data_IF_640843616005
#
_entry.id   IF_640843616005
#
_cell.length_a   1.000
_cell.length_b   1.000
_cell.length_c   1.000
_cell.angle_alpha   90.00
_cell.angle_beta   90.00
_cell.angle_gamma   90.00
#
_symmetry.space_group_name_H-M   'P 1'
#
loop_
_entity.id
_entity.type
_entity.pdbx_description
1 polymer ?
#
# COMPACT_ATOMS: atom_id res chain seq x y z
N UNK A 1 -36.22 -7.97 35.63
CA UNK A 1 -35.76 -7.02 34.98
C UNK A 1 -34.09 -6.86 34.26
N UNK A 2 -33.64 -7.75 33.03
CA UNK A 2 -32.22 -8.02 32.47
C UNK A 2 -32.66 -7.90 31.28
N UNK A 3 -32.62 -6.42 30.89
CA UNK A 3 -32.64 -6.26 29.07
C UNK A 3 -31.52 -7.10 28.30
N UNK A 4 -32.01 -7.86 27.58
CA UNK A 4 -31.40 -8.70 26.36
C UNK A 4 -31.10 -7.35 25.40
N UNK A 5 -29.94 -6.93 25.10
CA UNK A 5 -30.04 -5.91 24.29
C UNK A 5 -28.91 -7.22 23.50
N UNK A 6 -29.58 -6.73 22.05
CA UNK A 6 -30.29 -7.53 21.04
C UNK A 6 -28.35 -8.01 19.53
N UNK A 7 -28.05 -9.30 20.36
CA UNK A 7 -26.89 -9.79 19.42
C UNK A 7 -27.43 -9.99 18.13
N UNK A 8 -27.08 -8.58 16.51
CA UNK A 8 -26.75 -8.86 15.52
C UNK A 8 -26.05 -10.15 15.58
N UNK A 9 -26.69 -11.33 14.79
CA UNK A 9 -25.62 -12.15 14.61
C UNK A 9 -25.35 -11.62 12.89
N UNK A 10 -24.14 -11.79 12.93
CA UNK A 10 -23.33 -11.74 11.50
C UNK A 10 -23.15 -12.86 11.43
N UNK A 11 -23.90 -12.82 10.19
CA UNK A 11 -23.48 -14.32 9.53
C UNK A 11 -22.42 -14.26 8.24
N UNK A 12 -21.95 -15.85 9.02
CA UNK A 12 -20.86 -15.85 8.43
C UNK A 12 -20.77 -15.85 7.26
N UNK A 13 -19.41 -15.29 6.34
CA UNK A 13 -19.60 -15.41 4.77
C UNK A 13 -18.48 -13.94 4.42
N UNK A 14 -18.37 -13.29 5.18
CA UNK A 14 -17.12 -12.14 4.86
C UNK A 14 -15.72 -12.11 5.54
N UNK A 15 -14.86 -11.88 5.09
CA UNK A 15 -13.57 -11.68 6.16
C UNK A 15 -13.84 -10.30 6.60
N UNK A 16 -13.56 -9.93 7.86
CA UNK A 16 -13.98 -8.50 8.51
C UNK A 16 -12.94 -7.48 7.57
N UNK A 17 -13.73 -7.05 7.19
CA UNK A 17 -13.40 -6.11 6.15
C UNK A 17 -13.50 -4.39 7.37
N UNK A 18 -12.16 -3.17 6.95
CA UNK A 18 -12.37 -2.55 7.65
C UNK A 18 -12.70 -1.60 7.18
N UNK A 19 -12.99 -0.20 7.44
CA UNK A 19 -13.22 1.13 7.48
C UNK A 19 -13.07 2.25 9.03
N UNK A 20 -13.93 3.19 8.05
CA UNK A 20 -13.48 4.41 9.09
C UNK A 20 -14.71 5.41 9.36
N UNK A 21 -16.25 4.51 9.45
CA UNK A 21 -17.36 5.23 9.20
C UNK A 21 -17.59 6.82 10.16
N UNK A 22 -18.16 7.45 9.20
CA UNK A 22 -18.05 9.30 9.79
C UNK A 22 -16.98 9.81 10.51
N UNK A 23 -15.66 9.20 9.81
CA UNK A 23 -14.68 9.75 9.91
C UNK A 23 -14.47 11.03 8.67
N UNK A 24 -13.97 12.16 9.56
CA UNK A 24 -13.92 13.65 9.03
C UNK A 24 -12.50 14.33 9.31
N UNK A 25 -12.24 15.48 8.60
CA UNK A 25 -11.14 16.16 8.83
C UNK A 25 -11.74 17.65 8.39
N UNK A 26 -11.21 18.86 9.27
CA UNK A 26 -11.58 20.13 8.94
C UNK A 26 -11.60 20.27 7.46
N UNK A 27 -12.71 20.41 6.90
CA UNK A 27 -12.84 21.15 5.53
C UNK A 27 -12.00 21.72 5.14
N UNK A 28 -11.47 22.64 5.89
CA UNK A 28 -10.63 23.85 5.00
C UNK A 28 -9.45 23.01 4.51
N UNK A 29 -8.52 22.18 5.48
CA UNK A 29 -7.86 20.86 5.48
C UNK A 29 -7.85 20.18 3.31
N UNK A 30 -9.08 19.59 3.78
CA UNK A 30 -9.35 19.15 2.69
C UNK A 30 -9.87 19.03 1.19
N UNK A 31 -10.14 20.75 1.42
CA UNK A 31 -10.84 21.43 0.07
C UNK A 31 -9.56 21.26 -0.39
N UNK A 32 -10.26 21.17 -2.26
CA UNK A 32 -9.45 21.66 -3.33
C UNK A 32 -9.03 23.06 -3.35
N UNK A 33 -7.68 23.17 -3.54
CA UNK A 33 -7.26 24.51 -4.11
C UNK A 33 -7.94 25.45 -4.58
N UNK A 34 -8.12 27.21 -4.51
CA UNK A 34 -8.54 28.18 -5.30
C UNK A 34 -8.50 27.98 -6.30
N UNK A 35 -6.96 27.47 -6.59
CA UNK A 35 -6.24 27.55 -8.10
C UNK A 35 -5.88 26.42 -8.47
N UNK A 36 -6.05 25.40 -9.93
CA UNK A 36 -4.89 24.13 -10.02
C UNK A 36 -3.87 24.65 -9.65
N UNK A 37 -2.72 23.96 -8.38
CA UNK A 37 -1.66 24.36 -8.08
C UNK A 37 -0.90 23.82 -8.93
N UNK A 38 0.57 24.62 -9.32
CA UNK A 38 1.70 24.90 -10.01
C UNK A 38 2.58 24.04 -9.75
N UNK A 39 2.89 24.08 -8.36
CA UNK A 39 3.93 23.16 -7.55
C UNK A 39 3.70 21.74 -7.22
N UNK A 40 4.19 21.00 -6.97
CA UNK A 40 3.33 19.62 -6.39
C UNK A 40 3.76 19.42 -5.20
N UNK A 41 4.07 20.18 -4.31
CA UNK A 41 4.53 20.85 -2.58
C UNK A 41 3.70 21.51 -2.81
N UNK A 42 2.48 21.95 -3.11
CA UNK A 42 1.61 22.64 -2.88
C UNK A 42 -0.14 21.73 -3.12
N UNK A 43 0.24 20.82 -3.04
CA UNK A 43 -0.88 19.74 -3.55
C UNK A 43 -1.81 19.69 -2.14
N UNK A 44 -3.52 19.57 -2.03
CA UNK A 44 -3.62 19.26 -1.57
C UNK A 44 -4.74 18.02 -2.12
N UNK A 45 -5.12 17.30 -1.14
CA UNK A 45 -5.44 15.93 -1.32
C UNK A 45 -6.70 15.85 -2.30
N UNK A 46 -7.65 16.97 -2.23
CA UNK A 46 -8.80 17.17 -3.53
C UNK A 46 -7.76 18.13 -4.64
N UNK A 47 -7.03 17.91 -4.54
CA UNK A 47 -6.29 18.92 -5.87
C UNK A 47 -5.71 17.47 -6.93
N UNK A 48 -5.48 16.60 -6.06
CA UNK A 48 -5.33 14.95 -7.01
C UNK A 48 -6.83 14.62 -8.00
N UNK A 49 -6.39 15.10 -9.41
CA UNK A 49 -7.95 14.32 -9.88
C UNK A 49 -7.48 13.01 -10.47
N UNK A 50 -6.86 12.39 -10.56
CA UNK A 50 -6.62 10.92 -11.18
C UNK A 50 -5.70 9.99 -10.24
N UNK A 51 -5.58 8.78 -9.78
CA UNK A 51 -4.75 7.99 -9.55
C UNK A 51 -4.52 6.26 -10.39
N UNK A 52 -3.43 6.45 -10.20
CA UNK A 52 -3.09 5.35 -11.15
C UNK A 52 -1.87 4.24 -10.16
N UNK A 53 -1.46 3.07 -10.68
CA UNK A 53 -0.94 1.96 -9.96
C UNK A 53 -0.43 1.02 -10.80
N UNK A 54 1.28 0.98 -10.48
CA UNK A 54 2.15 -0.13 -11.29
C UNK A 54 2.80 -0.93 -10.22
N UNK A 55 3.04 -2.05 -10.03
CA UNK A 55 3.78 -2.81 -9.45
C UNK A 55 3.09 -4.49 -9.45
N UNK A 56 3.30 -5.50 -8.77
CA UNK A 56 2.88 -6.62 -8.83
C UNK A 56 1.38 -7.21 -8.38
N UNK A 57 1.32 -8.57 -7.73
CA UNK A 57 0.22 -9.30 -7.20
C UNK A 57 -0.42 -8.54 -6.10
N UNK A 58 0.58 -7.88 -5.25
CA UNK A 58 0.15 -6.88 -4.14
C UNK A 58 -0.88 -5.77 -4.58
N UNK A 59 0.00 -5.53 -5.71
CA UNK A 59 -0.97 -4.42 -6.49
C UNK A 59 -2.08 -4.47 -6.90
N UNK A 60 -2.34 -6.00 -7.27
CA UNK A 60 -3.38 -6.05 -8.09
C UNK A 60 -4.49 -7.05 -7.30
N UNK A 61 -3.87 -6.87 -5.61
CA UNK A 61 -5.01 -7.65 -4.68
C UNK A 61 -5.02 -8.63 -5.12
N UNK A 62 -4.41 -9.43 -5.34
CA UNK A 62 -4.76 -11.23 -5.48
C UNK A 62 -4.21 -11.84 -4.31
N UNK A 63 -6.32 -12.28 -4.22
CA UNK A 63 -6.30 -13.15 -3.28
C UNK A 63 -7.06 -12.01 -2.06
N UNK A 64 -7.52 -10.95 -2.03
CA UNK A 64 -8.12 -10.00 -0.67
C UNK A 64 -9.47 -10.73 -0.43
N UNK A 65 -10.36 -10.90 -1.44
CA UNK A 65 -11.50 -11.25 -1.51
C UNK A 65 -11.43 -12.82 -0.99
N UNK A 66 -10.77 -13.51 -0.75
CA UNK A 66 -10.70 -15.50 -1.03
C UNK A 66 -10.83 -15.78 0.67
N UNK A 67 -12.24 -16.49 0.45
CA UNK A 67 -12.06 -17.19 1.73
C UNK A 67 -10.30 -18.18 2.51
N UNK A 68 -10.80 -18.45 3.65
CA UNK A 68 -9.42 -18.30 4.78
C UNK A 68 -8.60 -19.57 4.02
N UNK A 69 -9.40 -21.22 3.21
CA UNK A 69 -8.90 -22.27 3.02
C UNK A 69 -9.46 -22.29 1.28
N UNK A 70 -9.34 -21.08 0.72
CA UNK A 70 -9.57 -20.70 -1.03
C UNK A 70 -8.40 -20.85 -1.77
N UNK A 71 -7.09 -21.60 -1.40
CA UNK A 71 -6.22 -21.43 -1.89
C UNK A 71 -6.13 -20.96 -3.53
N UNK A 72 -6.90 -21.85 -3.90
CA UNK A 72 -7.52 -20.82 -5.66
C UNK A 72 -7.46 -19.68 -5.80
N UNK A 73 -8.60 -19.20 -4.79
CA UNK A 73 -9.12 -18.02 -4.82
C UNK A 73 -7.65 -16.77 -5.01
N UNK A 74 -6.49 -17.10 -4.54
CA UNK A 74 -5.09 -16.16 -4.55
C UNK A 74 -4.97 -15.73 -6.09
N UNK A 75 -5.27 -16.57 -6.85
CA UNK A 75 -5.44 -16.19 -8.67
C UNK A 75 -6.14 -15.12 -8.80
N UNK A 76 -7.43 -14.87 -8.06
CA UNK A 76 -8.19 -13.60 -8.13
C UNK A 76 -7.76 -13.01 -7.77
N UNK A 77 -7.38 -11.53 -8.85
CA UNK A 77 -7.33 -9.98 -8.16
C UNK A 77 -8.29 -9.37 -8.65
N UNK A 78 -8.63 -8.77 -7.06
CA UNK A 78 -9.51 -7.91 -6.80
C UNK A 78 -9.33 -6.55 -6.23
N UNK A 79 -8.47 -6.01 -7.55
CA UNK A 79 -8.64 -4.67 -8.03
C UNK A 79 -9.52 -3.49 -7.18
N UNK A 80 -10.64 -3.99 -6.81
CA UNK A 80 -11.03 -2.62 -6.07
C UNK A 80 -11.14 -2.80 -4.77
N UNK A 81 -10.50 -3.44 -4.06
CA UNK A 81 -10.06 -3.95 -2.81
C UNK A 81 -8.35 -3.66 -2.50
N UNK A 82 -7.55 -3.17 -3.58
CA UNK A 82 -6.15 -2.77 -3.27
C UNK A 82 -6.12 -1.34 -2.57
N UNK A 83 -4.94 -1.68 -1.63
CA UNK A 83 -4.98 -0.66 -0.24
C UNK A 83 -4.20 1.38 -1.31
N UNK A 84 -3.74 0.61 -2.49
CA UNK A 84 -3.52 2.83 -3.24
C UNK A 84 -5.06 2.70 -3.49
N UNK A 85 -4.95 2.61 -4.73
CA UNK A 85 -6.16 2.51 -6.26
C UNK A 85 -7.80 1.87 -5.78
N UNK A 86 -8.02 1.05 -5.41
CA UNK A 86 -9.05 0.56 -5.05
C UNK A 86 -9.94 1.07 -4.85
N UNK A 87 -11.26 0.73 -5.37
CA UNK A 87 -12.68 1.47 -4.99
C UNK A 87 -13.84 1.23 -4.80
N UNK A 88 -13.81 -0.21 -4.56
CA UNK A 88 -15.10 -1.15 -4.64
C UNK A 88 -16.30 -0.75 -3.67
N UNK A 89 -15.79 -0.05 -2.47
CA UNK A 89 -16.71 0.28 -1.56
C UNK A 89 -16.61 1.90 -0.86
N UNK A 90 -17.10 2.74 -0.46
CA UNK A 90 -16.87 3.50 0.72
C UNK A 90 -15.87 3.88 1.85
N UNK A 91 -15.08 4.57 1.46
CA UNK A 91 -14.20 4.99 2.94
C UNK A 91 -14.88 4.45 4.27
N UNK A 92 -16.28 4.21 4.95
CA UNK A 92 -16.87 4.29 5.98
C UNK A 92 -16.73 2.78 5.48
N UNK A 93 -16.56 1.43 4.66
CA UNK A 93 -16.69 0.25 4.66
C UNK A 93 -15.19 -0.46 4.69
N UNK A 94 -14.47 0.52 3.96
CA UNK A 94 -12.93 -0.44 3.28
C UNK A 94 -12.14 1.16 3.18
N UNK A 95 -11.00 1.04 3.96
CA UNK A 95 -9.86 2.10 3.67
C UNK A 95 -8.71 2.16 2.59
N UNK A 96 -8.89 2.68 1.58
CA UNK A 96 -8.15 2.93 0.37
C UNK A 96 -7.36 4.28 0.42
N UNK A 97 -6.39 4.67 -0.41
CA UNK A 97 -5.68 5.96 -0.92
C UNK A 97 -6.88 6.62 -1.66
N UNK A 98 -7.35 5.82 -2.37
CA UNK A 98 -8.42 6.43 -3.21
C UNK A 98 -10.11 6.57 -3.26
N UNK A 99 -10.46 5.99 -2.06
CA UNK A 99 -11.57 5.92 -1.16
C UNK A 99 -11.15 7.11 0.04
N UNK A 100 -10.30 7.63 0.31
CA UNK A 100 -9.39 8.57 1.24
C UNK A 100 -10.35 9.74 0.20
N UNK A 101 -9.53 10.10 -0.91
CA UNK A 101 -9.39 10.82 -2.20
C UNK A 101 -10.81 11.63 -2.58
N UNK A 102 -11.52 9.99 -2.94
CA UNK A 102 -13.17 9.94 -3.33
C UNK A 102 -14.00 10.74 -3.06
N UNK A 103 -13.51 10.78 -1.15
CA UNK A 103 -14.21 11.60 -0.47
C UNK A 103 -14.39 13.14 -0.53
N UNK A 104 -13.16 13.70 -0.74
CA UNK A 104 -13.33 15.18 -1.00
C UNK A 104 -12.85 15.49 -2.29
N UNK A 105 -13.03 14.39 -3.49
CA UNK A 105 -12.77 15.00 -4.66
C UNK A 105 -13.50 13.49 -5.90
N UNK A 106 -14.97 14.03 -5.61
CA UNK A 106 -15.81 12.70 -5.92
C UNK A 106 -15.52 12.70 -7.32
N UNK A 107 -14.55 13.28 -8.27
CA UNK A 107 -14.41 13.22 -9.66
C UNK A 107 -13.46 12.90 -9.87
N UNK A 108 -12.78 11.88 -8.76
CA UNK A 108 -11.16 11.01 -9.05
C UNK A 108 -11.91 10.30 -9.88
N UNK A 109 -10.75 10.16 -11.00
CA UNK A 109 -10.40 9.30 -11.92
C UNK A 109 -9.55 8.20 -11.77
N UNK A 110 -9.74 7.42 -12.12
CA UNK A 110 -8.66 6.01 -12.93
C UNK A 110 -8.31 5.19 -11.23
N UNK A 111 -9.37 5.05 -10.22
CA UNK A 111 -9.43 3.72 -9.38
C UNK A 111 -10.12 2.35 -9.90
N UNK A 112 -9.72 1.43 -9.42
CA UNK A 112 -10.39 0.40 -9.83
C UNK A 112 -11.84 0.02 -9.32
N UNK A 113 -12.13 -1.46 -9.70
CA UNK A 113 -13.54 -1.87 -8.78
C UNK A 113 -13.21 -3.09 -9.35
N UNK A 114 -14.25 -4.04 -8.51
CA UNK A 114 -14.22 -5.42 -8.74
C UNK A 114 -12.82 -6.39 -8.85
N UNK A 115 -13.18 -7.44 -9.28
CA UNK A 115 -12.36 -8.09 -9.88
C UNK A 115 -12.12 -8.13 -11.26
N UNK A 116 -10.59 -8.22 -11.89
CA UNK A 116 -10.10 -8.58 -13.27
C UNK A 116 -9.03 -8.31 -13.16
N UNK A 117 -8.35 -8.39 -14.35
CA UNK A 117 -6.69 -8.54 -15.42
C UNK A 117 -7.08 -7.17 -15.85
N UNK A 118 -5.19 -6.83 -15.42
CA UNK A 118 -4.81 -5.63 -15.88
C UNK A 118 -5.19 -5.08 -17.41
N UNK A 119 -5.73 -6.08 -17.94
CA UNK A 119 -6.02 -5.72 -19.60
C UNK A 119 -7.33 -5.41 -19.80
N UNK A 120 -8.33 -5.56 -18.95
CA UNK A 120 -9.80 -5.24 -18.15
C UNK A 120 -10.14 -4.25 -17.64
N UNK A 121 -10.47 -2.92 -19.16
CA UNK A 121 -10.31 -1.78 -18.55
C UNK A 121 -11.70 -1.58 -17.80
N UNK A 122 -13.06 -2.11 -17.61
CA UNK A 122 -13.99 -1.85 -16.94
C UNK A 122 -13.82 -2.36 -15.22
N UNK A 123 -12.58 -2.92 -15.14
CA UNK A 123 -11.89 -3.36 -13.61
C UNK A 123 -10.70 -2.78 -13.08
N UNK A 124 -9.90 -2.91 -14.41
CA UNK A 124 -8.16 -2.59 -13.30
C UNK A 124 -8.18 -0.44 -13.99
N UNK A 125 -8.86 -0.38 -14.97
CA UNK A 125 -9.08 1.38 -14.78
C UNK A 125 -7.62 1.54 -14.85
N UNK A 126 -6.33 2.36 -14.53
CA UNK A 126 -5.33 2.90 -14.07
C UNK A 126 -4.54 2.26 -13.26
N UNK A 127 -5.37 0.68 -12.69
CA UNK A 127 -4.21 -0.08 -11.88
C UNK A 127 -3.80 -0.87 -12.83
N UNK A 128 -2.24 -0.93 -13.34
CA UNK A 128 -1.86 -1.24 -14.40
C UNK A 128 -0.80 -2.57 -13.43
N UNK A 129 -0.99 -3.10 -12.12
CA UNK A 129 0.10 -3.79 -11.54
C UNK A 129 -0.74 -5.18 -12.27
N UNK A 130 0.87 -6.33 -12.38
CA UNK A 130 0.84 -7.49 -13.15
C UNK A 130 1.11 -8.28 -11.86
N UNK A 131 0.60 -9.63 -11.81
CA UNK A 131 0.85 -10.73 -10.78
C UNK A 131 2.02 -11.44 -11.38
N UNK A 132 3.66 -11.12 -10.05
CA UNK A 132 4.53 -12.10 -11.00
C UNK A 132 5.73 -11.31 -11.37
N UNK A 133 5.48 -9.69 -11.40
CA UNK A 133 6.43 -8.89 -12.10
C UNK A 133 7.46 -8.69 -10.72
N UNK A 134 8.83 -8.25 -11.69
CA UNK A 134 9.62 -8.08 -10.70
C UNK A 134 9.54 -6.39 -11.30
N UNK A 135 11.30 -6.05 -10.68
CA UNK A 135 11.38 -4.46 -11.27
C UNK A 135 11.61 -4.31 -12.06
N UNK A 136 12.39 -5.24 -13.33
CA UNK A 136 12.73 -5.12 -14.33
C UNK A 136 11.54 -5.00 -15.89
N UNK A 137 10.01 -5.14 -15.01
CA UNK A 137 8.89 -5.21 -15.65
C UNK A 137 8.42 -3.70 -15.33
N UNK A 138 9.27 -2.50 -14.50
CA UNK A 138 8.52 -1.37 -14.03
C UNK A 138 8.42 -0.50 -15.00
N UNK A 139 9.29 -0.65 -16.37
CA UNK A 139 9.57 0.62 -17.35
C UNK A 139 8.55 -0.01 -18.31
N UNK A 140 8.04 -1.42 -18.28
CA UNK A 140 6.86 -1.75 -19.44
C UNK A 140 5.59 -0.86 -18.63
N UNK A 141 5.50 -1.41 -17.47
CA UNK A 141 4.31 -1.05 -16.89
C UNK A 141 4.00 0.29 -16.73
N UNK A 142 4.70 1.14 -16.62
CA UNK A 142 4.89 2.48 -16.52
C UNK A 142 4.52 3.27 -17.88
N UNK A 143 5.26 2.77 -19.02
CA UNK A 143 5.12 3.02 -20.86
C UNK A 143 3.42 3.22 -20.86
N UNK A 144 2.94 1.25 -20.34
CA UNK A 144 1.48 0.88 -20.67
C UNK A 144 0.34 2.06 -19.77
N UNK A 145 0.79 2.54 -18.65
CA UNK A 145 0.25 3.33 -17.63
C UNK A 145 0.05 4.85 -18.30
N UNK A 146 0.89 5.56 -18.65
CA UNK A 146 1.03 6.79 -19.14
C UNK A 146 0.64 6.61 -20.91
N UNK A 147 0.74 6.03 -21.57
CA UNK A 147 -0.04 4.95 -22.43
C UNK A 147 -1.90 5.11 -22.63
N UNK A 148 -2.36 4.54 -21.41
CA UNK A 148 -4.06 4.88 -20.67
C UNK A 148 -4.10 6.04 -20.21
N UNK A 149 -3.25 6.78 -19.63
CA UNK A 149 -3.75 8.07 -19.29
C UNK A 149 -3.72 9.25 -20.86
N UNK A 150 -2.85 8.89 -21.58
CA UNK A 150 -2.99 10.05 -22.66
C UNK A 150 -4.28 9.58 -23.73
N UNK A 151 -4.21 8.51 -24.52
CA UNK A 151 -5.10 8.38 -24.42
C UNK A 151 -6.38 8.15 -24.49
N UNK A 152 -6.73 8.58 -23.22
CA UNK A 152 -8.82 8.27 -22.46
C UNK A 152 -8.88 9.39 -22.99
N UNK A 153 -9.80 9.82 -23.41
CA UNK A 153 -10.58 11.04 -24.18
C UNK A 153 -11.28 11.73 -23.06
N UNK A 154 -11.48 11.18 -21.62
CA UNK A 154 -11.79 12.22 -20.76
C UNK A 154 -10.75 12.69 -19.59
N UNK A 155 -9.58 12.37 -20.03
CA UNK A 155 -8.06 12.47 -19.13
C UNK A 155 -7.33 14.04 -19.47
N UNK A 156 -7.77 15.31 -19.01
CA UNK A 156 -6.72 16.17 -19.33
C UNK A 156 -5.36 15.75 -18.54
N UNK A 157 -4.59 15.24 -18.97
CA UNK A 157 -3.70 14.48 -18.52
C UNK A 157 -2.22 15.88 -18.37
N UNK A 158 -2.34 16.90 -19.10
CA UNK A 158 -1.59 18.15 -19.05
C UNK A 158 -1.61 19.02 -17.72
N UNK A 159 -3.19 18.80 -17.58
CA UNK A 159 -3.20 20.15 -16.38
C UNK A 159 -3.95 19.30 -15.45
N UNK A 160 -4.42 18.36 -15.18
CA UNK A 160 -4.85 17.26 -14.08
C UNK A 160 -3.98 16.59 -13.61
N UNK A 161 -3.98 17.21 -12.09
CA UNK A 161 -2.78 16.11 -11.13
C UNK A 161 -2.94 14.63 -11.20
N UNK A 162 -1.93 13.80 -10.93
CA UNK A 162 -1.54 12.24 -11.23
C UNK A 162 -1.25 12.36 -9.51
N UNK A 163 -1.64 11.02 -9.00
CA UNK A 163 -0.86 10.36 -7.82
C UNK A 163 -0.64 9.28 -8.61
N UNK A 164 0.46 8.35 -8.85
CA UNK A 164 0.76 7.23 -9.35
C UNK A 164 1.44 6.37 -8.21
N UNK A 165 1.21 5.28 -7.62
CA UNK A 165 1.15 4.70 -6.63
C UNK A 165 2.50 3.32 -7.39
N UNK A 166 3.36 3.24 -6.64
CA UNK A 166 4.26 2.33 -6.92
C UNK A 166 3.74 1.11 -5.57
N UNK A 167 4.27 -0.17 -5.96
CA UNK A 167 4.86 -1.02 -4.70
C UNK A 167 5.41 -2.64 -5.43
N UNK A 168 6.71 -2.45 -5.63
CA UNK A 168 7.35 -3.81 -6.09
C UNK A 168 8.82 -4.58 -5.22
N UNK A 169 8.96 -5.71 -5.86
CA UNK A 169 10.28 -6.14 -5.17
C UNK A 169 10.31 -7.20 -4.41
N UNK A 170 8.88 -7.72 -3.84
CA UNK A 170 8.96 -9.46 -2.81
C UNK A 170 9.47 -10.32 -3.93
N UNK A 171 8.96 -10.32 -5.36
CA UNK A 171 9.54 -11.62 -6.31
C UNK A 171 10.89 -10.98 -6.39
N UNK A 172 11.44 -9.80 -6.65
CA UNK A 172 13.09 -9.38 -6.83
C UNK A 172 13.62 -10.42 -5.73
N UNK A 173 13.51 -10.13 -4.26
CA UNK A 173 13.89 -11.09 -2.96
C UNK A 173 13.74 -12.49 -3.50
N UNK A 174 12.72 -12.39 -3.78
CA UNK A 174 12.07 -14.46 -3.78
C UNK A 174 12.82 -14.80 -4.49
N UNK A 175 13.87 -14.08 -5.77
CA UNK A 175 14.91 -14.53 -6.54
C UNK A 175 16.60 -14.77 -6.56
N UNK A 176 16.39 -13.53 -5.31
CA UNK A 176 17.76 -13.29 -5.55
C UNK A 176 19.05 -14.26 -5.40
N UNK A 177 18.77 -15.06 -4.37
CA UNK A 177 19.53 -16.54 -4.00
C UNK A 177 20.33 -17.07 -5.03
N UNK A 178 19.28 -17.43 -6.19
CA UNK A 178 19.97 -17.78 -7.47
C UNK A 178 20.30 -16.66 -8.54
N UNK A 179 19.98 -15.38 -8.16
CA UNK A 179 19.98 -14.44 -9.86
C UNK A 179 20.64 -13.13 -9.09
N UNK A 180 22.27 -13.07 -7.72
CA UNK A 180 22.03 -12.37 -7.20
C UNK A 180 23.08 -11.36 -7.60
N UNK A 181 22.90 -10.82 -8.89
CA UNK A 181 23.34 -10.07 -9.91
C UNK A 181 22.05 -8.97 -10.74
N UNK A 182 21.65 -9.72 -11.28
CA UNK A 182 20.42 -9.44 -11.74
C UNK A 182 18.98 -8.74 -10.73
N UNK A 183 18.86 -9.14 -9.77
CA UNK A 183 18.49 -8.67 -8.26
C UNK A 183 19.23 -7.93 -7.26
N UNK A 184 20.07 -7.91 -7.94
CA UNK A 184 21.03 -6.47 -6.80
C UNK A 184 20.10 -5.65 -6.24
N UNK A 185 20.21 -5.24 -5.26
CA UNK A 185 19.81 -3.95 -4.42
C UNK A 185 19.71 -2.32 -5.61
N UNK A 186 21.41 -2.78 -6.14
CA UNK A 186 21.41 -1.68 -7.26
C UNK A 186 20.66 -1.76 -8.39
N UNK A 187 20.32 -2.84 -9.02
CA UNK A 187 19.78 -3.44 -10.03
C UNK A 187 17.86 -2.98 -9.69
N UNK A 188 17.85 -3.59 -8.54
CA UNK A 188 16.33 -3.39 -8.02
C UNK A 188 16.05 -1.78 -8.19
N UNK A 189 16.94 -0.69 -7.38
CA UNK A 189 17.43 0.61 -7.97
C UNK A 189 17.16 1.11 -8.27
N UNK A 190 17.59 0.63 -10.02
CA UNK A 190 17.99 1.34 -11.39
C UNK A 190 16.61 0.67 -11.99
N UNK A 191 15.69 -0.18 -11.82
CA UNK A 191 14.72 -0.32 -12.80
C UNK A 191 13.40 0.24 -12.03
N UNK A 192 13.41 0.29 -11.14
CA UNK A 192 12.41 1.59 -10.42
C UNK A 192 12.39 3.07 -10.85
N UNK A 193 13.93 3.54 -11.18
CA UNK A 193 14.18 4.59 -11.35
C UNK A 193 14.19 4.74 -13.18
N UNK A 194 14.23 3.88 -13.73
CA UNK A 194 13.47 3.82 -14.83
C UNK A 194 11.96 4.10 -15.26
N UNK A 195 11.26 3.33 -14.48
CA UNK A 195 10.06 3.38 -14.66
C UNK A 195 9.24 4.69 -13.92
N UNK A 196 10.26 5.54 -12.89
CA UNK A 196 10.04 6.65 -12.50
C UNK A 196 10.36 8.08 -14.00
N UNK A 197 11.67 8.08 -14.12
CA UNK A 197 11.70 8.70 -15.32
C UNK A 197 10.80 8.73 -16.18
N UNK A 198 10.19 7.66 -16.60
CA UNK A 198 9.37 7.42 -17.98
C UNK A 198 8.04 8.12 -17.37
N UNK A 199 7.62 8.07 -16.25
CA UNK A 199 6.14 8.94 -15.51
C UNK A 199 6.79 10.16 -15.46
N UNK A 200 8.32 10.80 -15.20
CA UNK A 200 8.59 12.06 -14.90
C UNK A 200 8.14 12.97 -16.44
N UNK A 201 9.09 12.33 -17.09
CA UNK A 201 9.29 12.60 -18.88
C UNK A 201 7.74 13.14 -19.28
N UNK A 202 7.07 11.58 -19.21
CA UNK A 202 5.36 11.75 -20.00
C UNK A 202 4.12 12.82 -19.52
N UNK A 203 4.54 12.71 -17.83
CA UNK A 203 3.19 12.62 -17.25
C UNK A 203 3.62 14.17 -16.28
N UNK A 204 3.58 15.43 -16.55
CA UNK A 204 3.74 16.64 -16.40
C UNK A 204 2.37 16.72 -14.97
N UNK A 205 3.04 17.27 -13.97
CA UNK A 205 1.72 17.43 -12.62
C UNK A 205 1.44 15.99 -12.21
N UNK A 206 2.75 15.01 -12.05
CA UNK A 206 2.53 13.69 -11.07
C UNK A 206 3.54 13.94 -10.14
N UNK A 207 2.54 13.52 -8.85
CA UNK A 207 3.62 12.84 -7.88
C UNK A 207 3.35 11.45 -7.68
N UNK A 208 4.63 10.65 -7.51
CA UNK A 208 4.81 9.40 -6.92
C UNK A 208 4.94 9.16 -6.22
N UNK A 209 4.05 8.21 -5.47
CA UNK A 209 4.32 7.30 -4.10
C UNK A 209 4.90 6.00 -4.39
N UNK A 210 5.94 5.56 -3.87
CA UNK A 210 6.48 4.44 -3.26
C UNK A 210 6.28 4.02 -2.17
N UNK A 211 5.70 3.06 -2.19
CA UNK A 211 5.66 2.03 -0.79
C UNK A 211 6.78 0.99 -0.65
N UNK A 212 7.56 1.39 0.76
CA UNK A 212 9.05 0.98 0.83
C UNK A 212 8.09 -1.04 0.90
N UNK A 213 9.43 -1.53 0.59
CA UNK A 213 9.75 -3.22 0.52
C UNK A 213 9.26 -3.67 1.65
N UNK A 214 8.25 -4.63 1.74
CA UNK A 214 8.37 -5.57 2.56
C UNK A 214 8.80 -6.55 2.97
N UNK A 215 9.32 -7.02 4.60
CA UNK A 215 10.20 -7.89 4.87
C UNK A 215 9.88 -9.16 4.10
N UNK A 216 10.44 -9.89 2.98
CA UNK A 216 10.10 -10.91 2.55
C UNK A 216 10.51 -12.06 3.41
N UNK A 217 11.35 -12.14 4.97
CA UNK A 217 11.14 -12.94 5.70
C UNK A 217 10.18 -12.87 7.05
N UNK A 218 8.96 -12.13 6.86
CA UNK A 218 7.93 -12.60 6.85
C UNK A 218 6.89 -13.88 6.32
N UNK A 219 7.49 -14.31 5.19
CA UNK A 219 6.74 -15.56 4.34
C UNK A 219 7.34 -16.96 5.71
N UNK A 220 8.26 -16.97 6.06
CA UNK A 220 8.75 -18.03 7.00
C UNK A 220 8.18 -18.50 7.64
N UNK A 221 8.17 -16.98 8.73
CA UNK A 221 7.80 -16.74 9.89
C UNK A 221 5.89 -17.27 9.74
N UNK A 222 5.72 -16.69 8.80
CA UNK A 222 4.04 -17.36 8.52
C UNK A 222 3.96 -18.56 7.92
N UNK A 223 4.79 -19.34 7.89
CA UNK A 223 4.59 -20.82 7.49
C UNK A 223 4.53 -21.76 8.29
N UNK A 224 3.18 -20.97 9.04
CA UNK A 224 3.01 -22.39 10.68
C UNK A 224 1.94 -23.11 9.34
N UNK A 225 1.06 -22.61 9.42
CA UNK A 225 0.35 -24.26 8.04
C UNK A 225 0.95 -25.02 7.00
N UNK A 226 0.62 -25.68 6.94
CA UNK A 226 1.74 -26.68 5.89
C UNK A 226 0.87 -26.11 4.45
N UNK A 227 -0.43 -25.99 3.95
CA UNK A 227 -0.84 -24.46 3.31
C UNK A 227 0.11 -23.60 3.00
N UNK A 228 0.51 -22.67 3.84
CA UNK A 228 1.69 -21.70 3.41
C UNK A 228 2.51 -22.07 3.50
N UNK A 229 3.22 -22.87 3.99
CA UNK A 229 4.78 -23.63 3.76
C UNK A 229 5.01 -24.09 2.26
N UNK A 230 3.94 -24.70 1.88
CA UNK A 230 3.68 -25.82 0.59
C UNK A 230 3.54 -24.07 -0.99
N UNK A 231 3.06 -23.39 -0.44
CA UNK A 231 2.66 -22.11 -1.39
C UNK A 231 3.92 -20.98 -1.32
N UNK A 232 4.30 -21.11 0.15
CA UNK A 232 5.16 -19.86 0.05
C UNK A 232 6.71 -20.55 -0.99
N UNK A 233 6.79 -22.11 -0.66
CA UNK A 233 8.21 -22.16 -1.36
C UNK A 233 7.71 -22.82 -2.72
N UNK A 234 6.28 -22.48 -3.25
CA UNK A 234 6.32 -22.40 -4.90
C UNK A 234 6.41 -20.67 -5.28
N UNK A 235 6.08 -19.81 -4.61
CA UNK A 235 5.98 -18.31 -4.93
C UNK A 235 7.21 -17.76 -4.26
N UNK A 236 8.11 -18.27 -4.19
CA UNK A 236 9.37 -17.42 -3.23
C UNK A 236 10.59 -18.43 -3.14
N UNK A 237 11.62 -18.95 -4.11
CA UNK A 237 12.27 -19.97 -4.12
C UNK A 237 13.41 -19.61 -3.13
N UNK A 238 13.74 -18.36 -2.77
CA UNK A 238 14.82 -17.83 -1.22
C UNK A 238 13.84 -18.55 -0.41
N UNK A 239 12.70 -18.23 0.32
CA UNK A 239 12.26 -18.59 1.48
C UNK A 239 12.56 -20.35 1.13
N UNK A 240 12.70 -21.38 -0.13
CA UNK A 240 12.61 -22.54 0.24
C UNK A 240 13.66 -22.94 0.01
N UNK A 241 14.70 -22.26 -0.16
CA UNK A 241 16.21 -22.55 -0.40
C UNK A 241 16.96 -22.81 1.19
N UNK A 242 17.43 -23.97 1.99
CA UNK A 242 17.88 -23.98 2.62
C UNK A 242 19.51 -23.34 3.01
N UNK A 243 19.97 -22.78 2.24
CA UNK A 243 21.26 -22.31 2.17
C UNK A 243 21.11 -20.89 2.30
N UNK A 244 19.31 -20.31 2.16
CA UNK A 244 19.14 -18.78 2.61
C UNK A 244 18.89 -18.98 3.84
N UNK A 245 19.58 -17.93 4.56
CA UNK A 245 19.10 -17.52 6.09
C UNK A 245 18.31 -16.94 6.00
N UNK A 246 17.65 -16.41 7.57
CA UNK A 246 16.44 -15.73 7.50
C UNK A 246 17.19 -14.05 7.76
N UNK A 247 18.08 -13.97 7.97
CA UNK A 247 19.20 -12.95 7.90
C UNK A 247 19.84 -12.62 6.76
N UNK A 248 20.14 -13.64 5.76
CA UNK A 248 20.01 -13.35 4.66
C UNK A 248 18.72 -12.23 3.69
N UNK A 249 17.96 -12.87 3.89
CA UNK A 249 16.65 -12.57 3.57
C UNK A 249 16.41 -10.72 4.28
N UNK A 250 16.97 -10.72 5.58
CA UNK A 250 16.46 -9.45 6.06
C UNK A 250 17.22 -8.27 5.40
N UNK A 251 18.72 -8.90 5.10
CA UNK A 251 19.68 -7.92 4.69
C UNK A 251 19.71 -7.35 3.70
N UNK A 252 19.49 -8.37 2.45
CA UNK A 252 19.07 -8.43 0.95
C UNK A 252 17.86 -7.68 0.80
N UNK A 253 16.40 -7.41 1.74
CA UNK A 253 15.44 -6.70 2.02
C UNK A 253 15.74 -5.18 2.48
N UNK A 254 16.53 -5.20 3.32
CA UNK A 254 16.96 -4.08 4.50
C UNK A 254 18.16 -3.25 3.16
N UNK A 255 18.85 -3.36 2.13
CA UNK A 255 19.31 -3.22 1.38
C UNK A 255 18.22 -2.25 -0.13
N UNK A 256 17.41 -3.26 -0.35
CA UNK A 256 16.02 -2.62 -1.19
C UNK A 256 15.59 -1.70 -0.57
N UNK A 257 14.91 -1.83 1.04
CA UNK A 257 14.57 -0.16 1.33
C UNK A 257 15.55 0.46 1.45
N UNK A 258 16.51 0.51 1.65
CA UNK A 258 17.80 1.88 1.95
C UNK A 258 17.63 2.27 0.52
N UNK A 259 18.00 1.55 -0.41
CA UNK A 259 17.75 1.79 -2.12
C UNK A 259 16.65 2.68 -2.71
N UNK A 260 15.81 2.38 -2.34
CA UNK A 260 14.33 3.29 -1.96
C UNK A 260 14.49 4.77 -1.76
N UNK A 261 15.06 5.01 -0.50
CA UNK A 261 15.28 5.80 0.19
C UNK A 261 16.77 6.98 -0.20
N UNK A 262 17.68 5.98 -0.99
CA UNK A 262 18.29 6.81 -1.94
C UNK A 262 17.93 7.52 -2.83
N UNK A 263 17.31 7.09 -3.25
CA UNK A 263 16.75 7.13 -4.56
C UNK A 263 15.81 8.64 -4.56
N UNK A 264 14.85 8.69 -3.12
CA UNK A 264 14.31 9.56 -2.89
C UNK A 264 15.51 11.00 -2.63
N UNK A 265 16.35 10.49 -1.91
CA UNK A 265 17.27 11.20 -1.33
C UNK A 265 17.78 11.93 -2.44
N UNK A 266 18.43 11.18 -3.25
CA UNK A 266 19.32 11.74 -4.65
C UNK A 266 18.51 13.59 -5.50
N UNK A 267 17.20 13.72 -4.85
CA UNK A 267 16.75 14.74 -5.68
C UNK A 267 16.46 14.92 -6.79
N UNK A 268 16.86 13.30 -7.71
CA UNK A 268 16.61 13.11 -8.97
C UNK A 268 15.15 13.69 -9.64
N UNK A 269 14.51 13.45 -8.46
CA UNK A 269 12.89 13.72 -9.34
C UNK A 269 12.53 14.95 -8.82
N UNK A 270 12.98 15.80 -8.22
CA UNK A 270 12.21 17.28 -7.46
C UNK A 270 13.19 18.14 -8.21
N UNK A 271 13.60 17.82 -9.44
CA UNK A 271 14.48 18.79 -10.60
C UNK A 271 13.09 19.54 -10.69
N UNK A 272 12.12 19.29 -11.10
CA UNK A 272 11.13 20.45 -11.39
C UNK A 272 9.98 20.69 -10.43
N UNK A 273 8.72 21.84 -10.55
CA UNK A 273 7.46 22.16 -9.44
C UNK A 273 6.39 21.08 -10.03
N UNK A 274 6.54 20.75 -10.97
CA UNK A 274 5.29 19.85 -10.82
C UNK A 274 5.76 17.94 -11.07
N UNK A 275 6.75 17.53 -10.79
CA UNK A 275 6.94 16.42 -10.58
C UNK A 275 8.08 15.65 -8.96
N UNK A 276 7.26 14.81 -8.37
CA UNK A 276 8.05 14.42 -7.31
C UNK A 276 8.03 12.92 -7.38
N UNK A 277 9.30 12.24 -6.27
CA UNK A 277 8.90 10.78 -5.96
C UNK A 277 9.12 10.98 -4.34
N UNK A 278 7.97 9.91 -3.85
CA UNK A 278 8.20 10.21 -2.00
C UNK A 278 7.70 9.01 -1.23
N UNK A 279 8.80 8.41 -0.52
CA UNK A 279 8.83 7.04 -0.14
C UNK A 279 7.65 6.67 0.66
N UNK A 280 7.21 6.45 0.80
CA UNK A 280 6.30 5.39 2.00
C UNK A 280 6.68 4.19 2.94
N UNK A 281 8.35 4.29 4.05
CA UNK A 281 8.36 3.42 4.61
C UNK A 281 7.82 2.56 5.44
N UNK A 282 6.38 2.72 5.72
CA UNK A 282 5.32 1.79 6.73
C UNK A 282 5.69 0.67 6.80
N UNK A 283 6.26 -0.27 5.73
CA UNK A 283 6.43 -1.89 6.09
C UNK A 283 7.88 -1.93 6.52
N UNK A 284 8.59 -1.09 6.57
CA UNK A 284 9.69 -1.30 7.19
C UNK A 284 10.42 -1.35 9.18
N UNK A 285 10.65 -2.33 9.06
CA UNK A 285 10.49 -3.35 10.90
C UNK A 285 9.67 -3.33 11.50
N UNK A 286 8.76 -4.40 10.31
CA UNK A 286 7.27 -4.77 11.17
C UNK A 286 7.56 -5.91 11.73
N UNK A 287 7.26 -5.91 12.90
CA UNK A 287 7.60 -7.15 13.91
C UNK A 287 6.34 -7.42 14.69
N UNK A 288 4.86 -6.79 14.63
CA UNK A 288 3.56 -6.96 14.61
C UNK A 288 2.85 -7.53 14.13
N UNK A 289 2.84 -8.22 12.70
CA UNK A 289 2.43 -9.32 12.00
C UNK A 289 2.27 -10.80 12.79
N UNK A 290 3.69 -10.64 13.48
CA UNK A 290 3.92 -12.07 14.08
C UNK A 290 3.22 -12.01 15.59
N UNK A 291 2.41 -11.39 15.79
CA UNK A 291 1.74 -11.13 17.43
C UNK A 291 0.19 -11.44 17.00
N UNK A 292 0.07 -12.40 16.96
CA UNK A 292 -1.18 -12.75 17.06
C UNK A 292 -1.92 -12.80 18.55
N UNK A 293 -2.34 -11.60 18.54
CA UNK A 293 -3.60 -11.23 19.42
C UNK A 293 -4.85 -11.56 19.13
N UNK A 294 -5.36 -12.90 19.36
CA UNK A 294 -6.68 -13.54 18.56
C UNK A 294 -7.66 -12.57 19.32
N UNK A 295 -8.24 -11.71 18.55
CA UNK A 295 -9.46 -11.19 18.60
C UNK A 295 -9.77 -9.63 19.62
N UNK A 296 -10.82 -8.91 18.92
CA UNK A 296 -10.94 -7.77 19.49
C UNK A 296 -11.07 -7.61 21.22
N UNK A 297 -11.69 -9.17 21.74
CA UNK A 297 -11.81 -9.05 23.11
C UNK A 297 -10.53 -9.13 23.77
N UNK A 298 -9.20 -9.18 23.21
CA UNK A 298 -7.96 -8.84 24.15
C UNK A 298 -8.14 -7.25 24.12
N UNK A 299 -8.37 -6.23 22.96
CA UNK A 299 -7.88 -4.85 23.64
C UNK A 299 -9.04 -4.27 24.86
N UNK A 300 -10.42 -4.95 24.26
CA UNK A 300 -11.21 -4.69 26.03
C UNK A 300 -10.91 -5.26 27.13
N UNK A 301 -10.20 -6.46 27.27
CA UNK A 301 -9.55 -7.37 27.94
C UNK A 301 -8.42 -6.49 29.27
N UNK A 302 -7.62 -6.25 28.39
CA UNK A 302 -6.48 -5.56 28.55
C UNK A 302 -6.48 -4.27 28.87
N UNK A 303 -7.73 -3.30 28.65
CA UNK A 303 -8.52 -2.18 29.24
C UNK A 303 -8.81 -2.48 30.52
N UNK A 304 -10.14 -3.35 30.69
CA UNK A 304 -10.35 -3.74 31.86
C UNK A 304 -10.00 -4.43 33.20
N UNK A 305 -8.71 -5.09 32.46
CA UNK A 305 -8.35 -6.13 33.61
C UNK A 305 -6.40 -6.03 32.77
N UNK A 306 -5.55 -4.87 33.40
CA UNK A 306 -3.94 -4.54 33.27
C UNK A 306 -3.24 -5.45 33.81
N UNK A 307 -3.86 -6.26 34.87
CA UNK A 307 -3.11 -7.34 35.56
C UNK A 307 -3.15 -8.93 34.63
N UNK A 308 -3.87 -8.92 33.82
CA UNK A 308 -3.89 -10.12 33.14
C UNK A 308 -3.07 -10.11 32.05
N UNK A 309 -2.35 -9.08 31.72
CA UNK A 309 -1.48 -8.94 30.14
C UNK A 309 -0.30 -10.14 30.11
N UNK A 310 0.15 -10.67 31.58
CA UNK A 310 0.94 -11.93 31.40
C UNK A 310 0.42 -12.97 30.89
N UNK A 311 -0.76 -13.31 30.81
CA UNK A 311 -1.54 -14.74 30.47
C UNK A 311 -1.89 -14.18 29.21
N UNK A 312 -2.39 -13.52 28.31
CA UNK A 312 -2.32 -12.92 27.34
C UNK A 312 -1.43 -12.57 25.80
N UNK A 313 0.11 -13.04 26.71
CA UNK A 313 0.82 -12.58 25.40
C UNK A 313 0.27 -13.26 24.50
N UNK A 314 0.71 -12.57 23.10
CA UNK A 314 0.65 -13.01 22.01
C UNK A 314 1.50 -14.35 22.27
N UNK A 315 1.20 -15.19 21.34
CA UNK A 315 1.82 -16.49 21.45
C UNK A 315 2.71 -16.22 19.87
N UNK A 316 3.41 -15.63 19.16
CA UNK A 316 3.94 -15.46 18.36
C UNK A 316 3.51 -16.09 17.41
N UNK A 317 2.36 -16.48 17.16
CA UNK A 317 1.73 -16.63 15.62
C UNK A 317 1.73 -15.09 15.10
N UNK A 318 1.52 -15.88 13.58
CA UNK A 318 1.03 -14.89 12.64
C UNK A 318 -0.39 -14.22 12.99
N UNK A 319 -0.52 -12.91 12.28
CA UNK A 319 -1.83 -12.14 12.70
C UNK A 319 -2.46 -13.10 11.42
N UNK A 320 -3.44 -13.89 11.25
CA UNK A 320 -3.53 -14.13 9.83
C UNK A 320 -4.66 -13.47 9.37
N UNK A 321 -5.56 -12.67 10.04
CA UNK A 321 -6.59 -11.72 9.88
C UNK A 321 -6.30 -10.76 8.70
N UNK A 322 -4.76 -10.21 8.90
CA UNK A 322 -4.01 -9.86 7.91
C UNK A 322 -4.19 -10.11 6.49
N UNK A 323 -3.90 -11.47 6.53
CA UNK A 323 -3.39 -12.30 4.93
C UNK A 323 -4.28 -12.95 4.54
N UNK A 324 -4.23 -13.11 3.42
CA UNK A 324 -5.14 -13.83 2.15
C UNK A 324 -4.83 -15.32 2.71
N UNK A 325 -5.57 -16.63 1.99
CA UNK A 325 -5.60 -17.63 2.26
C UNK A 325 -3.82 -18.56 1.70
N UNK A 326 -3.06 -17.49 1.30
CA UNK A 326 -1.72 -18.18 0.92
C UNK A 326 -0.88 -17.73 2.09
N UNK A 327 -1.23 -16.48 3.28
CA UNK A 327 -0.68 -16.18 4.43
C UNK A 327 0.49 -15.18 3.95
N UNK A 328 0.43 -15.05 2.79
CA UNK A 328 1.45 -13.66 1.63
C UNK A 328 0.55 -12.50 1.09
N UNK A 329 -0.47 -12.73 0.65
CA UNK A 329 -0.95 -11.52 0.38
C UNK A 329 -1.81 -10.94 1.06
N UNK A 330 -2.06 -10.02 1.55
CA UNK A 330 -3.45 -9.44 1.87
C UNK A 330 -4.50 -9.70 2.04
N UNK A 331 -5.54 -9.53 2.67
CA UNK A 331 -6.83 -9.81 2.83
C UNK A 331 -7.33 -8.85 2.45
N UNK A 332 -8.83 -8.23 2.41
CA UNK A 332 -9.35 -7.12 2.02
C UNK A 332 -9.11 -6.38 3.82
N UNK A 333 -8.96 -7.28 4.77
CA UNK A 333 -8.30 -6.75 6.14
C UNK A 333 -7.33 -5.91 6.09
N UNK A 334 -6.73 -7.05 5.59
CA UNK A 334 -4.74 -6.20 5.66
C UNK A 334 -4.49 -5.18 4.70
N UNK A 335 -5.69 -5.35 3.29
CA UNK A 335 -5.72 -4.01 2.40
C UNK A 335 -5.97 -2.38 3.13
N UNK A 336 -7.32 -2.59 3.74
CA UNK A 336 -7.32 -1.86 4.19
C UNK A 336 -6.55 -0.92 5.19
N UNK A 337 -5.84 -1.86 6.27
CA UNK A 337 -4.70 -2.01 7.41
C UNK A 337 -3.85 -0.81 6.74
N UNK A 338 -3.29 -1.35 5.49
CA UNK A 338 -2.34 -1.18 4.27
C UNK A 338 -2.66 0.57 3.95
N UNK A 339 -3.87 0.44 3.46
CA UNK A 339 -4.32 1.84 3.10
C UNK A 339 -4.65 2.51 3.60
N UNK A 340 -5.07 2.86 5.53
CA UNK A 340 -4.34 3.41 5.99
C UNK A 340 -3.29 4.09 6.91
N UNK A 341 -2.45 3.17 6.45
CA UNK A 341 -0.54 3.62 6.15
C UNK A 341 -0.31 4.41 4.94
N UNK A 342 -0.28 4.13 4.80
CA UNK A 342 -0.17 4.56 3.35
C UNK A 342 -0.76 6.01 3.08
N UNK A 343 -1.87 6.28 3.45
CA UNK A 343 -2.29 7.62 4.06
C UNK A 343 -1.94 8.60 4.95
N UNK A 344 -2.01 7.69 6.44
CA UNK A 344 -0.97 8.00 7.15
C UNK A 344 0.31 8.94 6.81
N UNK A 345 0.89 7.85 6.06
CA UNK A 345 2.49 7.85 5.66
C UNK A 345 2.54 9.36 5.02
N UNK A 346 1.86 9.58 3.79
CA UNK A 346 1.42 10.73 2.72
C UNK A 346 1.70 12.01 3.49
N UNK A 347 0.76 11.74 4.77
CA UNK A 347 0.39 13.34 5.60
C UNK A 347 1.79 13.48 6.46
N UNK A 348 2.45 12.63 6.72
CA UNK A 348 3.82 12.58 7.45
C UNK A 348 4.89 13.69 6.92
N UNK A 349 5.64 14.45 7.07
CA UNK A 349 6.75 14.62 6.99
C UNK A 349 7.72 13.81 6.74
N UNK A 350 8.55 13.67 5.21
CA UNK A 350 9.41 13.21 4.77
C UNK A 350 10.80 13.62 5.89
N UNK A 351 11.64 12.42 6.07
CA UNK A 351 12.18 12.11 6.88
C UNK A 351 11.75 11.96 8.39
N UNK A 352 10.75 11.93 8.60
CA UNK A 352 9.60 11.80 10.29
C UNK A 352 8.78 10.72 9.36
N UNK A 353 8.43 9.87 8.61
CA UNK A 353 7.31 9.15 8.30
C UNK A 353 7.70 7.90 9.40
N UNK A 354 6.08 7.46 9.76
CA UNK A 354 6.03 6.34 10.92
C UNK A 354 6.23 5.01 10.46
N UNK A 355 6.79 3.77 10.49
CA UNK A 355 6.54 2.52 10.67
C UNK A 355 5.40 1.89 11.57
N UNK A 356 4.14 1.43 10.35
CA UNK A 356 3.01 0.96 10.69
C UNK A 356 3.44 -0.05 11.89
N UNK A 357 2.12 -0.17 12.60
CA UNK A 357 1.74 -1.05 13.68
C UNK A 357 0.33 -1.72 12.82
N UNK A 358 0.57 -2.67 12.37
CA UNK A 358 -0.84 -3.86 11.49
C UNK A 358 -2.07 -4.16 12.13
N UNK A 359 -1.10 -4.48 13.44
CA UNK A 359 -1.92 -5.04 14.72
C UNK A 359 -2.98 -3.91 15.41
N UNK A 360 -2.14 -3.02 15.79
CA UNK A 360 -3.02 -1.45 16.01
C UNK A 360 -4.00 -1.01 15.33
N UNK A 361 -5.35 -1.25 15.39
CA UNK A 361 -6.26 -0.56 13.87
C UNK A 361 -6.48 0.75 15.14
N UNK A 362 -5.98 0.83 15.82
CA UNK A 362 -6.70 2.34 17.13
C UNK A 362 -6.62 3.64 16.00
N UNK A 363 -5.36 3.46 15.73
CA UNK A 363 -4.63 4.76 15.43
C UNK A 363 -5.57 5.47 14.58
N UNK A 364 -5.68 6.83 14.65
CA UNK A 364 -6.52 7.71 13.78
C UNK A 364 -6.44 7.49 11.97
N UNK A 365 -7.14 7.74 11.54
CA UNK A 365 -6.55 7.66 10.37
C UNK A 365 -6.34 9.66 10.01
N UNK A 366 -5.33 10.10 9.30
CA UNK A 366 -4.72 11.07 9.55
C UNK A 366 -5.21 12.55 8.45
N UNK A 367 -5.22 13.80 9.23
CA UNK A 367 -5.70 14.89 8.67
C UNK A 367 -4.63 15.33 8.08
N UNK A 368 -4.38 16.35 7.17
CA UNK A 368 -3.39 17.20 7.02
C UNK A 368 -3.37 18.56 7.86
N UNK A 369 -1.94 18.63 8.21
CA UNK A 369 -1.41 19.42 9.15
C UNK A 369 -2.23 21.08 9.21
N UNK A 370 -2.34 21.73 10.35
CA UNK A 370 -3.44 22.94 10.03
C UNK A 370 -2.23 23.78 9.30
N UNK A 371 -0.87 23.80 10.00
CA UNK A 371 0.30 24.71 9.22
C UNK A 371 0.96 23.82 7.51
N UNK A 372 0.58 23.21 7.68
CA UNK A 372 1.13 22.57 5.89
C UNK A 372 -0.20 21.45 5.55
N UNK A 373 -1.14 22.73 5.04
CA UNK A 373 -2.38 21.28 4.51
C UNK A 373 -2.15 20.64 3.16
N UNK A 374 -0.80 20.34 3.01
CA UNK A 374 -0.44 19.72 1.66
C UNK A 374 -0.14 18.49 1.73
N UNK A 375 -0.22 17.44 0.46
CA UNK A 375 0.75 16.16 1.09
C UNK A 375 2.09 16.79 0.91
N UNK A 376 2.54 15.59 2.16
CA UNK A 376 3.95 15.84 1.84
C UNK A 376 5.00 14.88 1.50
N UNK A 377 5.82 16.19 0.76
CA UNK A 377 6.95 15.91 -0.10
C UNK A 377 8.91 16.60 0.70
N UNK A 378 9.16 16.29 -0.13
CA UNK A 378 10.59 16.70 0.52
C UNK A 378 10.65 17.90 0.24
N UNK A 379 10.16 18.89 -0.76
CA UNK A 379 10.55 20.07 -0.54
C UNK A 379 9.53 20.78 0.53
N UNK A 380 8.81 20.09 0.91
CA UNK A 380 7.28 21.20 2.24
C UNK A 380 7.38 20.43 3.19
N UNK A 381 8.40 19.78 3.62
CA UNK A 381 8.36 18.67 5.12
C UNK A 381 9.29 19.42 5.50
N UNK A 382 10.34 20.44 5.72
CA UNK A 382 11.40 21.31 7.00
C UNK A 382 10.08 22.44 6.86
N UNK A 383 9.84 23.17 5.37
CA UNK A 383 9.19 24.50 5.69
C UNK A 383 7.77 24.55 4.69
N UNK A 384 6.94 24.79 4.80
CA UNK A 384 6.12 24.75 3.60
C UNK A 384 5.39 26.39 3.80
N UNK A 385 5.83 26.94 4.15
CA UNK A 385 5.15 28.69 4.22
C UNK A 385 5.18 28.88 2.76
N UNK A 386 5.95 28.74 1.80
CA UNK A 386 6.71 29.01 0.54
C UNK A 386 5.87 28.67 -0.06
N UNK A 387 4.18 27.78 0.29
CA UNK A 387 3.51 26.74 -0.78
C UNK A 387 2.25 27.25 -0.66
#
# INVERSE_FOLDING_TARGET
>A
VIFLCALFSAAAGDAADFGVPGWSCDADLMKKSKSVPKSVHSLRPADIDIVGAIGDSMTAANGAGAEENDILGVAIQYRGLTFSVGGDKTLDEHITMANILKKFNPNLFGFSIRTGSANVWETAKLNAGIPGAHSWEMEEQANDLVRRIKEHPEVDYKNQWKLIHIFIGANDVCRWCVHQQDESADSYRDNIRKAVQVLQRELPKTIVVLTGIVDVGLLRKNAIERKCQVTHALECECVAMEAVTDQMLLDITAQYAQKEQELEDSGEFDTADDFTLAIQPYFEKVDDLYRNVRSWYYSVLVSIFPSLLSVFQPDGTPYMDFFAPDCFHFSAFGHSVAGKSLWNNMMEPVGSKSTANFTDISNPLLCPDASCPFIRTTKNSKDCNKY
#
